data_IF_777506785661
#
_entry.id   IF_777506785661
#
_cell.length_a   1.000
_cell.length_b   1.000
_cell.length_c   1.000
_cell.angle_alpha   90.00
_cell.angle_beta   90.00
_cell.angle_gamma   90.00
#
_symmetry.space_group_name_H-M   'P 1'
#
loop_
_entity.id
_entity.type
_entity.pdbx_description
1 polymer ?
#
# COMPACT_ATOMS: atom_id res chain seq x y z
N UNK A 1 4.04 10.24 23.08
CA UNK A 1 4.56 9.49 21.92
C UNK A 1 6.04 9.29 21.67
N UNK A 2 5.74 7.94 22.22
CA UNK A 2 7.45 7.45 21.76
C UNK A 2 7.84 7.79 20.30
N UNK A 3 9.36 7.82 20.20
CA UNK A 3 9.81 8.21 18.91
C UNK A 3 9.42 6.78 18.27
N UNK A 4 9.79 5.35 18.33
CA UNK A 4 9.47 4.53 18.15
C UNK A 4 7.57 4.17 17.52
N UNK A 5 6.82 4.57 18.13
CA UNK A 5 5.28 4.75 17.72
C UNK A 5 5.34 5.60 16.42
N UNK A 6 5.99 6.67 16.75
CA UNK A 6 5.75 7.86 15.44
C UNK A 6 6.62 7.07 14.42
N UNK A 7 7.62 6.32 14.42
CA UNK A 7 8.05 6.44 13.01
C UNK A 7 7.37 4.60 12.32
N UNK A 8 6.78 3.42 13.60
CA UNK A 8 5.74 2.97 12.86
C UNK A 8 4.31 3.76 12.11
N UNK A 9 3.63 4.51 13.23
CA UNK A 9 2.48 5.50 12.56
C UNK A 9 3.07 5.95 11.17
N UNK A 10 4.32 6.49 10.78
CA UNK A 10 4.84 7.02 9.50
C UNK A 10 4.89 6.00 8.60
N UNK A 11 5.30 4.70 8.52
CA UNK A 11 5.27 3.35 7.74
C UNK A 11 4.20 2.96 7.51
N UNK A 12 3.42 3.17 8.18
CA UNK A 12 1.67 2.51 8.26
C UNK A 12 0.71 3.41 7.41
N UNK A 13 0.78 4.68 7.40
CA UNK A 13 0.39 6.04 6.55
C UNK A 13 1.00 5.83 4.81
N UNK A 14 2.10 5.71 4.86
CA UNK A 14 2.79 5.02 3.59
C UNK A 14 2.21 4.12 2.93
N UNK A 15 2.08 3.25 3.39
CA UNK A 15 1.12 1.84 3.18
C UNK A 15 0.24 1.93 3.12
N UNK A 16 -0.65 2.69 3.86
CA UNK A 16 -2.00 3.49 3.16
C UNK A 16 -2.15 3.80 2.08
N UNK A 17 -1.11 4.78 1.97
CA UNK A 17 -1.35 5.52 0.52
C UNK A 17 -0.64 4.91 -0.53
N UNK A 18 -0.10 3.77 -0.74
CA UNK A 18 0.34 2.50 -1.52
C UNK A 18 -1.16 1.79 -1.58
N UNK A 19 -1.71 0.90 -0.50
CA UNK A 19 -3.10 0.56 -0.43
C UNK A 19 -3.94 1.18 -1.38
N UNK A 20 -3.85 2.78 -1.49
CA UNK A 20 -5.33 3.57 -2.39
C UNK A 20 -4.62 3.53 -3.52
N UNK A 21 -3.72 4.05 -3.96
CA UNK A 21 -2.68 3.58 -5.10
C UNK A 21 -3.36 2.41 -5.69
N UNK A 22 -3.09 1.54 -5.24
CA UNK A 22 -3.34 0.02 -5.98
C UNK A 22 -4.57 0.06 -6.09
N UNK A 23 -5.98 0.84 -5.20
CA UNK A 23 -7.11 0.16 -5.39
C UNK A 23 -6.93 1.10 -6.50
N UNK A 24 -7.26 2.55 -7.05
CA UNK A 24 -7.92 3.01 -7.49
C UNK A 24 -6.81 3.85 -8.73
N UNK A 25 -5.79 3.75 -8.92
CA UNK A 25 -4.89 3.64 -9.93
C UNK A 25 -3.82 2.26 -10.37
N UNK A 26 -4.72 1.10 -10.18
CA UNK A 26 -3.34 -0.12 -10.35
C UNK A 26 -2.82 -0.23 -11.28
N UNK A 27 -3.06 0.36 -12.84
CA UNK A 27 -1.55 0.62 -13.34
C UNK A 27 -0.28 1.43 -12.79
N UNK A 28 -0.88 2.48 -11.80
CA UNK A 28 0.64 3.02 -11.28
C UNK A 28 1.19 1.96 -10.40
N UNK A 29 -0.03 1.43 -9.70
CA UNK A 29 0.51 0.53 -8.05
C UNK A 29 1.84 -0.55 -9.23
N UNK A 30 0.95 -1.05 -10.04
CA UNK A 30 1.96 -1.67 -11.01
C UNK A 30 3.30 -1.10 -11.89
N UNK A 31 3.14 -0.02 -12.01
CA UNK A 31 4.19 0.46 -12.75
C UNK A 31 5.23 0.68 -11.50
N UNK A 32 4.63 1.10 -10.50
CA UNK A 32 5.96 0.95 -8.91
C UNK A 32 6.37 -0.01 -8.86
N UNK A 33 5.45 -1.09 -8.66
CA UNK A 33 6.41 -2.28 -8.91
C UNK A 33 7.30 -2.60 -9.83
N UNK A 34 6.57 -3.08 -10.77
CA UNK A 34 7.43 -3.69 -12.03
C UNK A 34 7.51 -3.12 -12.80
N UNK A 35 6.68 -2.26 -13.40
CA UNK A 35 6.28 -0.97 -14.59
C UNK A 35 7.88 0.06 -15.46
N UNK A 36 8.04 0.07 -14.00
CA UNK A 36 9.10 1.22 -14.37
C UNK A 36 10.72 0.08 -14.71
N UNK A 37 10.32 -0.76 -14.54
CA UNK A 37 12.03 -2.10 -15.09
C UNK A 37 11.66 -2.29 -16.53
N UNK A 38 10.76 -2.64 -17.19
CA UNK A 38 10.05 -2.83 -18.57
C UNK A 38 9.75 -2.38 -19.44
N UNK A 39 10.18 -2.22 -20.77
CA UNK A 39 10.07 -1.19 -21.44
C UNK A 39 8.95 -1.53 -22.56
N UNK A 40 8.02 -0.94 -22.95
CA UNK A 40 6.98 -0.75 -23.66
C UNK A 40 5.95 -2.59 -22.97
N UNK A 41 5.65 -2.56 -22.18
CA UNK A 41 4.73 -3.42 -21.55
C UNK A 41 3.57 -3.27 -20.76
N UNK A 42 2.77 -3.64 -20.92
CA UNK A 42 0.94 -3.70 -20.00
C UNK A 42 0.96 -4.46 -18.82
N UNK A 43 0.49 -3.87 -18.32
CA UNK A 43 -0.26 -4.98 -17.35
C UNK A 43 -1.31 -5.69 -17.76
N UNK A 44 -0.85 -7.03 -17.03
CA UNK A 44 -1.94 -7.99 -17.53
C UNK A 44 -3.14 -7.61 -16.44
N UNK A 45 -4.50 -8.42 -17.20
CA UNK A 45 -5.64 -8.03 -16.52
C UNK A 45 -5.34 -8.68 -14.98
N UNK A 46 -5.07 -9.80 -14.60
CA UNK A 46 -4.52 -10.37 -13.57
C UNK A 46 -3.86 -9.47 -12.55
N UNK A 47 -2.67 -8.94 -13.38
CA UNK A 47 -1.64 -8.08 -12.65
C UNK A 47 -2.52 -7.01 -11.84
N UNK A 48 -3.67 -6.54 -12.80
CA UNK A 48 -4.16 -5.45 -12.15
C UNK A 48 -5.13 -5.63 -11.34
N UNK A 49 -6.12 -6.78 -11.40
CA UNK A 49 -7.15 -7.40 -10.44
C UNK A 49 -6.09 -7.72 -9.12
N UNK A 50 -4.69 -7.70 -9.00
CA UNK A 50 -3.68 -8.70 -8.00
C UNK A 50 -3.27 -7.16 -6.96
N UNK A 51 -3.17 -6.41 -7.79
CA UNK A 51 -3.25 -5.05 -7.39
C UNK A 51 -4.10 -4.37 -6.28
N UNK A 52 -5.17 -4.61 -7.46
CA UNK A 52 -6.88 -4.19 -6.34
C UNK A 52 -6.33 -4.93 -5.07
N UNK A 53 -7.10 -6.07 -5.14
CA UNK A 53 -6.26 -7.08 -3.83
C UNK A 53 -5.40 -7.05 -2.83
N UNK A 54 -3.78 -6.72 -3.30
CA UNK A 54 -3.20 -6.55 -2.42
C UNK A 54 -3.57 -4.58 -1.84
N UNK A 55 -3.75 -3.97 -2.65
CA UNK A 55 -4.35 -2.72 -2.31
C UNK A 55 -5.11 -2.85 -0.92
N UNK A 56 -6.16 -3.74 -1.30
CA UNK A 56 -7.14 -3.68 0.10
C UNK A 56 -6.57 -4.59 0.88
N UNK A 57 -5.83 -5.88 1.04
CA UNK A 57 -5.30 -6.11 2.18
C UNK A 57 -4.08 -4.81 3.09
N UNK A 58 -3.40 -4.40 2.36
CA UNK A 58 -2.67 -2.78 2.90
C UNK A 58 -3.47 -2.45 3.56
N UNK A 59 -4.14 -1.83 3.14
CA UNK A 59 -5.08 -0.69 3.95
C UNK A 59 -5.86 -1.51 5.24
N UNK A 60 -6.38 -2.76 5.18
CA UNK A 60 -6.84 -3.76 6.18
C UNK A 60 -5.76 -3.45 7.30
N UNK A 61 -4.61 -3.77 6.98
CA UNK A 61 -3.92 -3.97 7.97
C UNK A 61 -2.65 -2.93 8.70
N UNK A 62 -2.58 -1.71 7.45
CA UNK A 62 -2.17 -0.47 7.96
C UNK A 62 -2.86 0.24 9.27
N UNK A 63 -4.51 -0.06 8.89
CA UNK A 63 -5.45 0.57 9.74
C UNK A 63 -5.27 -0.33 10.89
N UNK A 64 -5.46 -1.55 10.98
CA UNK A 64 -5.46 -2.61 12.06
C UNK A 64 -3.69 -2.00 12.99
N UNK A 65 -2.93 -1.52 12.28
CA UNK A 65 -2.18 -1.24 13.14
C UNK A 65 -2.16 -0.19 13.90
N UNK A 66 -2.29 1.22 12.82
CA UNK A 66 -2.58 2.28 13.53
C UNK A 66 -3.35 2.05 14.54
N UNK A 67 -4.50 1.67 14.65
CA UNK A 67 -5.63 1.27 15.46
C UNK A 67 -4.84 0.92 17.11
N UNK A 68 -4.41 0.04 17.09
CA UNK A 68 -3.68 -1.06 18.00
C UNK A 68 -2.56 0.35 18.45
N UNK A 69 -1.71 0.94 17.82
CA UNK A 69 -1.00 2.00 18.56
C UNK A 69 -1.48 2.83 19.01
N UNK A 70 -2.76 3.73 18.01
CA UNK A 70 -3.74 4.81 19.24
C UNK A 70 -4.15 4.22 20.32
N UNK A 71 -4.53 2.32 20.45
CA UNK A 71 -4.48 2.24 22.12
C UNK A 71 -3.67 2.00 22.90
N UNK A 72 -2.69 1.79 22.41
CA UNK A 72 -1.34 1.44 23.48
C UNK A 72 -0.57 3.32 24.00
N UNK A 73 -0.91 4.02 23.25
CA UNK A 73 -0.46 5.47 23.74
C UNK A 73 -1.42 6.05 24.75
#
# INVERSE_FOLDING_TARGET
MNLTYLFIITIAIIVLIFGFINIFSPKTGWWLEIGWRIKDAEPSHAALIMNRVSGVFMIIIASIIIYRIIQLM
#
